data_IF_446947496742
#
_entry.id   IF_446947496742
#
_cell.length_a   1.000
_cell.length_b   1.000
_cell.length_c   1.000
_cell.angle_alpha   90.00
_cell.angle_beta   90.00
_cell.angle_gamma   90.00
#
_symmetry.space_group_name_H-M   'P 1'
#
loop_
_entity.id
_entity.type
_entity.pdbx_description
1 polymer ?
#
# COMPACT_ATOMS: atom_id res chain seq x y z
N UNK A 1 13.66 2.05 0.07
CA UNK A 1 12.38 2.93 0.06
C UNK A 1 12.12 4.16 1.05
N UNK A 2 12.36 4.92 1.20
CA UNK A 2 12.06 5.91 1.90
C UNK A 2 11.02 6.26 2.41
N UNK A 3 10.46 6.58 3.80
CA UNK A 3 9.69 6.87 4.66
C UNK A 3 8.56 7.50 3.79
N UNK A 4 8.91 8.43 3.15
CA UNK A 4 8.29 9.48 1.90
C UNK A 4 7.60 8.69 1.34
N UNK A 5 8.19 7.45 0.47
CA UNK A 5 7.20 6.54 -0.62
C UNK A 5 6.24 5.97 -0.16
N UNK A 6 6.49 5.56 1.48
CA UNK A 6 4.99 4.58 2.56
C UNK A 6 4.11 5.90 2.46
N UNK A 7 3.96 7.14 2.51
CA UNK A 7 3.40 7.84 2.93
C UNK A 7 2.55 8.41 1.39
N UNK A 8 2.95 8.68 0.53
CA UNK A 8 3.11 9.14 -1.00
C UNK A 8 2.06 7.99 -1.82
N UNK A 9 2.86 6.65 -1.73
CA UNK A 9 2.38 5.37 -2.21
C UNK A 9 1.22 5.22 -1.83
N UNK A 10 -0.01 5.38 -2.42
CA UNK A 10 -1.29 4.65 -2.37
C UNK A 10 -1.75 3.40 -2.60
N UNK A 11 -0.82 2.62 -1.53
CA UNK A 11 -1.46 0.91 -1.65
C UNK A 11 -2.64 0.58 -2.53
N UNK A 12 -3.41 1.25 -2.00
CA UNK A 12 -5.47 0.83 -2.17
C UNK A 12 -4.97 1.51 -3.82
N UNK A 13 -4.46 2.39 -4.29
CA UNK A 13 -4.40 2.83 -6.03
C UNK A 13 -3.73 2.04 -6.24
N UNK A 14 -2.93 1.22 -6.05
CA UNK A 14 -1.90 0.54 -6.44
C UNK A 14 -2.91 -0.77 -6.98
N UNK A 15 -3.38 -1.06 -5.96
CA UNK A 15 -4.29 -2.54 -6.24
C UNK A 15 -5.34 -2.12 -7.04
N UNK A 16 -5.90 -0.56 -7.34
CA UNK A 16 -7.19 -0.47 -8.13
C UNK A 16 -8.45 -0.87 -7.47
N UNK A 17 -8.35 -0.72 -5.78
CA UNK A 17 -9.67 -1.06 -4.59
C UNK A 17 -9.58 0.63 -3.75
N UNK A 18 -10.86 0.57 -3.19
CA UNK A 18 -10.75 1.53 -2.45
C UNK A 18 -10.44 1.41 -1.28
N UNK A 19 -10.41 2.50 -0.76
CA UNK A 19 -9.85 2.80 0.91
C UNK A 19 -10.30 1.87 1.64
N UNK A 20 -11.84 1.49 1.83
CA UNK A 20 -12.71 1.02 2.40
C UNK A 20 -12.94 -0.92 2.01
N UNK A 21 -11.95 -1.21 1.03
CA UNK A 21 -11.62 -2.04 0.35
C UNK A 21 -11.85 -3.64 1.35
N UNK A 22 -12.63 -4.34 1.40
CA UNK A 22 -12.10 -5.73 2.30
C UNK A 22 -10.79 -6.70 2.38
N UNK A 23 -10.62 -7.54 3.06
CA UNK A 23 -9.14 -8.20 2.70
C UNK A 23 -9.51 -9.12 1.29
N UNK A 24 -11.00 -9.43 0.95
CA UNK A 24 -11.17 -10.18 0.14
C UNK A 24 -11.30 -9.82 -0.94
N UNK A 25 -10.86 -8.23 -1.56
CA UNK A 25 -11.22 -7.46 -2.41
C UNK A 25 -9.93 -7.32 -2.46
N UNK A 26 -9.03 -6.96 -1.75
CA UNK A 26 -7.68 -6.60 -1.71
C UNK A 26 -7.14 -7.96 -2.44
N UNK A 27 -7.45 -9.07 -1.72
CA UNK A 27 -6.28 -10.30 -2.06
C UNK A 27 -7.13 -10.92 -3.50
N UNK A 28 -8.47 -10.59 -4.17
CA UNK A 28 -8.86 -10.44 -5.03
C UNK A 28 -7.91 -9.57 -6.37
N UNK A 29 -8.00 -8.01 -6.29
CA UNK A 29 -7.23 -6.93 -6.65
C UNK A 29 -5.84 -7.64 -7.29
N UNK A 30 -5.29 -8.08 -5.85
CA UNK A 30 -3.33 -8.27 -5.94
C UNK A 30 -3.62 -9.95 -6.71
N UNK A 31 -4.54 -10.59 -7.19
CA UNK A 31 -4.27 -12.24 -7.41
C UNK A 31 -4.68 -12.18 -9.27
N UNK A 32 -5.14 -11.02 -8.98
CA UNK A 32 -5.65 -10.58 -10.89
C UNK A 32 -4.79 -9.80 -11.84
N UNK A 33 -4.24 -8.77 -10.39
CA UNK A 33 -3.13 -8.13 -10.88
C UNK A 33 -1.72 -8.62 -11.40
N UNK A 34 -1.00 -9.82 -10.30
CA UNK A 34 -0.24 -10.15 -9.65
C UNK A 34 -0.06 -11.24 -11.15
N UNK A 35 -1.20 -11.62 -11.91
CA UNK A 35 -1.50 -12.45 -12.88
C UNK A 35 -0.83 -11.52 -14.51
N UNK A 36 -1.63 -10.46 -14.66
CA UNK A 36 -1.32 -9.88 -15.37
C UNK A 36 0.15 -9.08 -15.81
N UNK A 37 0.57 -8.69 -14.55
CA UNK A 37 2.33 -8.16 -14.81
C UNK A 37 3.01 -9.25 -14.42
N UNK A 38 2.84 -10.72 -14.32
CA UNK A 38 3.41 -11.84 -13.51
C UNK A 38 4.52 -11.74 -14.45
N UNK A 39 5.89 -11.95 -14.10
CA UNK A 39 7.44 -11.89 -14.76
C UNK A 39 7.82 -12.99 -15.70
N UNK A 40 7.29 -13.80 -15.39
CA UNK A 40 7.05 -15.31 -16.44
C UNK A 40 6.13 -14.92 -17.72
N UNK A 41 4.87 -14.50 -17.59
CA UNK A 41 4.05 -13.68 -18.94
C UNK A 41 4.86 -12.20 -19.32
N UNK A 42 5.31 -11.84 -18.71
CA UNK A 42 6.22 -10.51 -19.26
C UNK A 42 7.21 -10.84 -19.01
N UNK A 43 8.16 -11.25 -19.61
CA UNK A 43 9.51 -11.27 -19.47
C UNK A 43 10.15 -9.83 -20.45
N UNK A 44 11.02 -9.94 -19.46
CA UNK A 44 12.06 -8.58 -20.62
C UNK A 44 11.31 -7.42 -20.44
N UNK A 45 9.74 -7.36 -19.83
CA UNK A 45 9.16 -5.78 -19.53
C UNK A 45 9.66 -5.27 -18.32
N UNK A 46 10.42 -4.55 -18.07
CA UNK A 46 11.11 -3.67 -17.26
C UNK A 46 9.70 -2.73 -16.05
N UNK A 47 8.47 -2.21 -17.14
CA UNK A 47 7.42 -1.82 -16.55
C UNK A 47 6.60 -3.09 -16.27
N UNK A 48 6.47 -4.10 -16.52
CA UNK A 48 5.71 -5.05 -16.04
C UNK A 48 6.41 -5.43 -14.42
N UNK A 49 7.68 -5.48 -14.62
CA UNK A 49 8.84 -6.28 -12.80
C UNK A 49 8.34 -5.16 -12.01
N UNK A 50 8.36 -3.75 -12.64
CA UNK A 50 8.32 -2.45 -11.48
C UNK A 50 6.89 -2.26 -11.04
N UNK A 51 5.75 -2.59 -12.13
CA UNK A 51 4.36 -2.67 -11.57
C UNK A 51 3.97 -4.06 -10.55
N UNK A 52 4.40 -5.12 -10.71
CA UNK A 52 4.30 -6.11 -10.27
C UNK A 52 5.12 -6.28 -8.55
N UNK A 53 6.19 -5.56 -8.38
CA UNK A 53 7.03 -4.90 -7.29
C UNK A 53 6.05 -4.13 -6.27
N UNK A 54 5.18 -3.34 -6.86
CA UNK A 54 4.52 -2.42 -6.30
C UNK A 54 3.35 -3.07 -6.06
N UNK A 55 2.50 -3.93 -6.90
CA UNK A 55 1.61 -5.01 -6.39
C UNK A 55 1.58 -5.66 -5.15
N UNK A 56 3.28 -6.28 -5.32
CA UNK A 56 3.50 -7.35 -3.91
C UNK A 56 3.74 -6.72 -2.91
N UNK A 57 4.18 -5.11 -3.05
CA UNK A 57 4.40 -4.79 -1.40
C UNK A 57 2.79 -4.59 -1.13
N UNK A 58 2.09 -3.39 -1.94
CA UNK A 58 0.73 -3.17 -1.78
C UNK A 58 -0.18 -4.35 -1.23
N UNK A 59 0.03 -5.26 -1.56
CA UNK A 59 -0.76 -6.93 -0.96
C UNK A 59 0.21 -6.96 0.30
N UNK A 60 1.35 -6.92 0.47
CA UNK A 60 2.39 -7.53 1.92
C UNK A 60 1.62 -6.18 2.76
N UNK A 61 1.36 -5.34 2.72
CA UNK A 61 1.01 -3.91 3.58
C UNK A 61 -0.50 -4.00 3.79
N UNK A 62 -1.39 -4.23 2.72
CA UNK A 62 -2.97 -4.27 2.86
C UNK A 62 -3.30 -5.29 3.36
N UNK A 63 -2.64 -6.75 2.89
CA UNK A 63 -3.71 -7.99 3.24
C UNK A 63 -3.41 -8.38 4.83
N UNK A 64 -2.65 -8.26 5.44
CA UNK A 64 -2.03 -8.07 7.07
C UNK A 64 -2.76 -7.16 7.82
N UNK A 65 -3.67 -7.58 7.82
CA UNK A 65 -4.56 -6.26 9.05
C UNK A 65 -3.86 -5.83 10.05
N UNK A 66 -2.80 -6.75 10.92
CA UNK A 66 -1.60 -5.66 11.49
C UNK A 66 -1.14 -4.79 11.04
N UNK A 67 -0.59 -4.59 9.64
CA UNK A 67 0.16 -3.77 9.27
C UNK A 67 -0.37 -2.87 8.31
N UNK A 68 -1.73 -3.43 7.92
CA UNK A 68 -2.64 -2.40 7.40
C UNK A 68 -3.26 -1.00 8.23
N UNK A 69 -2.97 -1.88 9.26
CA UNK A 69 -3.68 -0.65 10.88
C UNK A 69 -2.48 0.37 10.79
N UNK A 70 -1.52 0.03 11.19
CA UNK A 70 0.05 0.57 10.98
C UNK A 70 0.33 1.47 9.71
N UNK A 71 0.02 0.94 8.39
CA UNK A 71 -0.19 1.93 7.62
C UNK A 71 -0.91 3.21 7.36
N UNK A 72 -2.18 2.67 7.35
CA UNK A 72 -3.40 3.66 7.74
C UNK A 72 -3.46 4.57 8.55
N UNK A 73 -2.48 4.08 10.14
CA UNK A 73 -2.62 4.77 11.42
C UNK A 73 -1.47 6.01 10.82
N UNK A 74 0.02 5.46 10.27
CA UNK A 74 1.11 6.02 9.31
C UNK A 74 0.64 7.32 8.45
N UNK A 75 -0.95 6.88 7.65
CA UNK A 75 -0.69 7.66 6.49
C UNK A 75 -2.01 8.91 7.02
N UNK A 76 -2.57 8.83 8.42
CA UNK A 76 -3.32 9.47 9.32
C UNK A 76 -2.76 10.47 9.75
N UNK A 77 -1.53 10.16 10.49
CA UNK A 77 -0.35 10.98 10.65
C UNK A 77 0.63 11.93 10.40
N UNK A 78 0.75 11.51 8.78
CA UNK A 78 1.56 12.17 8.09
C UNK A 78 0.84 12.76 6.82
N UNK A 79 -0.26 12.34 6.25
CA UNK A 79 -0.98 12.57 5.31
C UNK A 79 -2.19 13.82 5.83
N UNK A 80 -2.26 14.23 7.05
CA UNK A 80 -2.68 15.51 7.25
C UNK A 80 -1.99 16.47 7.95
N UNK A 81 -1.02 16.36 7.38
CA UNK A 81 -0.11 17.65 8.30
C UNK A 81 0.23 17.89 9.56
N UNK A 82 0.10 16.41 10.24
CA UNK A 82 0.00 16.59 11.71
C UNK A 82 1.66 17.19 12.04
N UNK A 83 2.76 18.33 12.10
CA UNK A 83 2.68 18.55 13.04
C UNK A 83 1.58 19.28 13.29
N UNK A 84 0.90 18.03 14.12
CA UNK A 84 -0.25 18.55 15.29
C UNK A 84 0.58 17.84 16.68
N UNK A 85 1.29 18.95 17.17
CA UNK A 85 1.34 19.23 18.59
C UNK A 85 0.14 18.91 19.51
N UNK A 86 0.19 18.25 19.92
CA UNK A 86 -1.35 17.42 21.31
C UNK A 86 0.14 18.15 22.64
N UNK A 87 -0.66 19.47 23.17
CA UNK A 87 0.07 19.42 24.50
C UNK A 87 -0.70 18.28 25.12
N UNK A 88 0.34 17.49 25.59
CA UNK A 88 0.16 16.58 27.20
C UNK A 88 1.43 16.40 26.89
N UNK A 89 2.25 17.33 28.01
CA UNK A 89 1.35 18.19 29.02
C UNK A 89 1.61 16.85 30.13
N UNK A 90 3.18 16.58 30.79
CA UNK A 90 3.49 16.07 31.66
C UNK A 90 2.46 16.26 32.72
N UNK A 91 1.94 15.08 33.43
CA UNK A 91 1.40 15.34 35.20
C UNK A 91 1.98 14.02 35.84
#
# INVERSE_FOLDING_TARGET
MSTKDFVEKDYYKVLGVPKDATDAEIKKAYRKLAREFHPDANKGDDKAEERFKEISEANDVLGDANKRKEYDEARALFGNGGFRAGPGGAQ
#
